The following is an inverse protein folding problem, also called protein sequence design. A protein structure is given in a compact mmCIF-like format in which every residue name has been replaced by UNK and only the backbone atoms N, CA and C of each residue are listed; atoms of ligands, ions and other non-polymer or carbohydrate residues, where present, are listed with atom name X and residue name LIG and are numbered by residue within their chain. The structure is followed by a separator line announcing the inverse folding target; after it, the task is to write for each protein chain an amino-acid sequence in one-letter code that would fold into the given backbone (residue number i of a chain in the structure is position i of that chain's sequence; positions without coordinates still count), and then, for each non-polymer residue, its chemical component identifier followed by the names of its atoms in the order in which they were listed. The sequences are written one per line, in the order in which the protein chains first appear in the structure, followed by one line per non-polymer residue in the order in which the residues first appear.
data_IF_005955419158
#
_entry.id   IF_005955419158
#
_cell.length_a   1.000
_cell.length_b   1.000
_cell.length_c   1.000
_cell.angle_alpha   90.00
_cell.angle_beta   90.00
_cell.angle_gamma   90.00
#
_symmetry.space_group_name_H-M   'P 1'
#
loop_
_entity.id
_entity.type
_entity.pdbx_description
1 polymer ?
#
# COMPACT_ATOMS: atom_id res chain seq x y z
N UNK A 1 28.05 16.27 22.06
CA UNK A 1 28.79 15.79 21.35
C UNK A 1 28.16 14.44 20.62
N UNK A 2 26.71 13.67 21.19
CA UNK A 2 26.17 12.66 20.72
C UNK A 2 25.13 12.83 19.50
N UNK A 3 24.90 14.13 19.07
CA UNK A 3 23.83 13.85 18.52
C UNK A 3 24.31 13.64 16.84
N UNK A 4 25.43 13.13 16.33
CA UNK A 4 26.30 12.91 14.91
C UNK A 4 25.64 11.32 14.68
N UNK A 5 25.64 11.13 16.07
CA UNK A 5 25.82 9.36 15.22
C UNK A 5 24.71 8.44 14.88
N UNK A 6 23.30 9.02 15.06
CA UNK A 6 22.09 7.78 14.65
C UNK A 6 22.31 8.04 13.30
N UNK A 7 22.00 9.31 12.54
CA UNK A 7 22.21 9.57 10.88
C UNK A 7 23.04 8.55 9.76
N UNK A 8 24.04 8.50 10.84
CA UNK A 8 25.57 7.46 9.87
C UNK A 8 25.17 5.94 10.25
N UNK A 9 24.20 6.03 11.28
CA UNK A 9 23.66 4.13 11.05
C UNK A 9 23.11 3.88 10.03
N UNK A 10 21.94 4.70 9.98
CA UNK A 10 20.71 4.08 9.20
C UNK A 10 21.05 4.22 8.05
N UNK A 11 22.06 5.07 7.31
CA UNK A 11 22.71 5.15 5.73
C UNK A 11 24.27 4.04 5.50
N UNK A 12 24.69 4.38 6.76
CA UNK A 12 25.70 2.54 6.77
C UNK A 12 25.03 1.26 6.38
N UNK A 13 23.82 1.23 7.34
CA UNK A 13 23.26 -0.15 7.30
C UNK A 13 22.48 -0.12 5.88
N UNK A 14 22.12 0.73 5.44
CA UNK A 14 21.26 0.71 3.62
C UNK A 14 22.53 0.66 2.83
N UNK A 15 23.82 1.06 2.97
CA UNK A 15 24.77 1.11 2.72
C UNK A 15 25.32 -0.58 2.20
N UNK A 16 25.53 -1.30 3.85
CA UNK A 16 26.20 -2.53 3.86
C UNK A 16 24.69 -3.36 3.82
N UNK A 17 23.47 -3.17 3.52
CA UNK A 17 22.96 -4.15 2.83
C UNK A 17 22.86 -4.10 1.30
N UNK A 18 23.10 -3.33 0.62
CA UNK A 18 23.30 -3.28 -0.78
C UNK A 18 24.76 -3.52 -1.06
N UNK A 19 25.59 -3.41 -0.32
CA UNK A 19 27.46 -4.18 -0.95
C UNK A 19 27.13 -5.79 -0.38
N UNK A 20 26.17 -6.10 0.64
CA UNK A 20 26.29 -7.59 0.70
C UNK A 20 25.44 -8.70 -0.15
N UNK A 21 24.78 -7.75 -1.31
CA UNK A 21 23.56 -8.64 -2.50
C UNK A 21 24.29 -8.14 -3.99
N UNK A 22 24.66 -8.74 -4.60
CA UNK A 22 25.24 -9.04 -5.77
C UNK A 22 24.51 -8.27 -6.94
N UNK A 23 25.05 -7.55 -7.59
CA UNK A 23 24.02 -6.03 -8.58
C UNK A 23 22.95 -6.87 -9.22
N UNK A 24 23.33 -8.30 -9.38
CA UNK A 24 22.44 -9.36 -10.48
C UNK A 24 21.28 -9.70 -9.62
N UNK A 25 21.40 -10.00 -8.46
CA UNK A 25 20.56 -10.23 -7.32
C UNK A 25 19.48 -9.25 -6.98
N UNK A 26 20.15 -7.68 -6.74
CA UNK A 26 19.25 -6.66 -6.51
C UNK A 26 18.45 -6.58 -7.60
N UNK A 27 19.24 -6.70 -8.86
CA UNK A 27 18.15 -6.33 -10.01
C UNK A 27 16.71 -7.34 -10.39
N UNK A 28 17.09 -8.74 -9.85
CA UNK A 28 16.56 -10.20 -9.83
C UNK A 28 15.68 -9.31 -8.63
N UNK A 29 15.59 -8.93 -7.42
CA UNK A 29 14.74 -8.19 -7.02
C UNK A 29 13.96 -7.45 -6.77
N UNK A 30 13.89 -6.40 -8.09
CA UNK A 30 13.44 -5.13 -8.38
C UNK A 30 12.73 -5.42 -9.47
N UNK A 31 13.25 -6.56 -10.43
CA UNK A 31 12.35 -7.65 -11.16
C UNK A 31 10.79 -7.82 -10.84
N UNK A 32 11.27 -8.83 -9.56
CA UNK A 32 10.10 -9.53 -9.12
C UNK A 32 9.11 -8.58 -8.33
N UNK A 33 9.68 -7.73 -7.64
CA UNK A 33 8.66 -6.28 -7.17
C UNK A 33 7.74 -5.81 -8.12
N UNK A 34 8.56 -5.23 -9.43
CA UNK A 34 7.86 -4.73 -10.53
C UNK A 34 6.60 -5.91 -11.19
N UNK A 35 6.86 -7.01 -11.17
CA UNK A 35 6.12 -7.84 -11.70
C UNK A 35 5.34 -8.38 -10.54
N UNK A 36 5.39 -8.51 -9.38
CA UNK A 36 4.02 -8.50 -8.38
C UNK A 36 3.08 -7.22 -8.11
N UNK A 37 3.58 -6.49 -8.44
CA UNK A 37 2.94 -5.19 -8.91
C UNK A 37 1.88 -5.15 -10.21
N UNK A 38 2.11 -5.71 -11.05
CA UNK A 38 0.62 -6.52 -12.02
C UNK A 38 -0.31 -7.06 -11.49
N UNK A 39 0.27 -7.75 -10.72
CA UNK A 39 -0.82 -8.60 -10.14
C UNK A 39 -2.08 -8.24 -9.69
N UNK A 40 -1.40 -6.93 -8.53
CA UNK A 40 -1.98 -5.83 -7.87
C UNK A 40 -3.18 -5.28 -8.58
N UNK A 41 -2.29 -4.88 -9.65
CA UNK A 41 -3.36 -3.96 -10.40
C UNK A 41 -4.64 -4.64 -11.58
N UNK A 42 -4.29 -5.76 -11.74
CA UNK A 42 -5.10 -6.74 -12.15
C UNK A 42 -6.10 -7.66 -11.53
N UNK A 43 -5.84 -7.07 -10.08
CA UNK A 43 -6.69 -7.32 -9.00
C UNK A 43 -7.88 -6.16 -9.36
N UNK A 44 -6.99 -5.57 -9.23
CA UNK A 44 -8.46 -4.10 -9.47
C UNK A 44 -8.81 -4.00 -10.69
N UNK A 45 -8.62 -4.22 -11.42
CA UNK A 45 -9.02 -3.76 -13.40
C UNK A 45 -10.42 -5.20 -12.78
N UNK A 46 -9.87 -6.52 -12.87
CA UNK A 46 -10.93 -7.21 -12.54
C UNK A 46 -12.06 -7.11 -11.52
N UNK A 47 -12.18 -6.59 -10.23
CA UNK A 47 -13.25 -5.64 -9.36
C UNK A 47 -13.71 -4.80 -10.08
N UNK A 48 -13.01 -3.66 -10.66
CA UNK A 48 -13.63 -3.15 -11.53
C UNK A 48 -14.94 -3.48 -12.29
N UNK A 49 -14.14 -4.49 -13.59
CA UNK A 49 -15.18 -5.45 -14.15
C UNK A 49 -16.26 -6.13 -13.42
N UNK A 50 -16.09 -6.63 -12.52
CA UNK A 50 -16.96 -7.74 -11.31
C UNK A 50 -18.12 -6.55 -11.17
N UNK A 51 -17.99 -5.15 -11.19
CA UNK A 51 -18.87 -4.11 -10.33
C UNK A 51 -19.55 -3.76 -11.74
N UNK A 52 -18.84 -3.31 -12.89
CA UNK A 52 -19.53 -3.09 -14.22
C UNK A 52 -20.61 -4.30 -14.33
N UNK A 53 -20.12 -5.32 -14.63
CA UNK A 53 -20.92 -6.33 -15.23
C UNK A 53 -22.35 -7.08 -14.47
N UNK A 54 -21.40 -6.98 -13.02
CA UNK A 54 -23.09 -7.08 -11.63
C UNK A 54 -23.76 -6.07 -12.52
N UNK A 55 -23.96 -4.84 -12.74
CA UNK A 55 -24.64 -3.34 -12.28
C UNK A 55 -25.59 -3.88 -14.34
N UNK A 56 -24.57 -4.12 -14.97
CA UNK A 56 -25.18 -4.90 -16.19
C UNK A 56 -26.06 -5.56 -16.22
N UNK A 57 -26.23 -7.02 -15.45
CA UNK A 57 -27.05 -7.89 -15.74
C UNK A 57 -27.95 -7.99 -14.57
N UNK A 58 -27.82 -7.10 -13.42
CA UNK A 58 -29.24 -7.62 -12.11
C UNK A 58 -29.63 -6.06 -12.16
N UNK A 59 -29.78 -5.17 -12.44
CA UNK A 59 -29.68 -3.52 -12.52
C UNK A 59 -30.04 -3.17 -11.06
N UNK A 60 -28.99 -3.93 -10.34
CA UNK A 60 -28.47 -3.61 -9.05
C UNK A 60 -26.89 -3.31 -8.87
N UNK A 61 -26.95 -2.51 -7.65
CA UNK A 61 -25.41 -2.55 -7.47
C UNK A 61 -24.43 -3.17 -6.55
N UNK A 62 -23.85 -4.17 -7.06
CA UNK A 62 -22.49 -4.87 -5.50
C UNK A 62 -22.71 -4.10 -4.88
N UNK A 63 -22.63 -4.38 -3.42
CA UNK A 63 -22.44 -3.95 -1.84
C UNK A 63 -20.84 -4.02 -1.59
N UNK A 64 -20.20 -3.11 -1.93
CA UNK A 64 -18.80 -2.63 -1.58
C UNK A 64 -18.08 -3.70 -0.47
N UNK A 65 -19.01 -3.99 0.64
CA UNK A 65 -18.43 -5.16 1.78
C UNK A 65 -18.26 -6.54 0.91
N UNK A 66 -19.34 -6.63 0.56
CA UNK A 66 -19.14 -7.89 -0.04
C UNK A 66 -17.80 -8.53 -0.60
N UNK A 67 -17.23 -7.41 -1.70
CA UNK A 67 -16.14 -7.64 -2.26
C UNK A 67 -14.98 -7.21 -1.28
N UNK A 68 -15.21 -6.79 -0.32
CA UNK A 68 -14.16 -6.71 0.71
C UNK A 68 -13.75 -7.85 1.22
N UNK A 69 -14.77 -8.07 1.98
CA UNK A 69 -14.94 -9.55 3.09
C UNK A 69 -14.25 -10.56 2.11
N UNK A 70 -14.83 -10.93 0.46
CA UNK A 70 -14.43 -12.12 -0.51
C UNK A 70 -12.64 -11.66 -0.42
N UNK A 71 -12.02 -10.51 -0.90
CA UNK A 71 -10.75 -9.71 -0.95
C UNK A 71 -10.06 -10.62 0.57
N UNK A 72 -10.38 -10.02 1.51
CA UNK A 72 -9.95 -10.24 3.03
C UNK A 72 -9.64 -11.66 3.55
N UNK A 73 -10.71 -12.36 2.80
CA UNK A 73 -10.57 -13.72 3.31
C UNK A 73 -9.83 -14.53 2.32
N UNK A 74 -9.74 -14.41 1.31
CA UNK A 74 -8.69 -15.06 0.25
C UNK A 74 -7.31 -14.59 1.11
N UNK A 75 -7.43 -13.39 0.72
CA UNK A 75 -5.46 -13.14 1.74
C UNK A 75 -5.47 -13.28 2.98
N UNK A 76 -6.23 -13.38 3.98
CA UNK A 76 -5.89 -14.55 4.95
C UNK A 76 -5.70 -15.78 4.67
N UNK A 77 -6.31 -16.88 3.90
CA UNK A 77 -6.01 -18.01 3.50
C UNK A 77 -4.31 -17.65 2.78
N UNK A 78 -4.04 -17.14 1.77
CA UNK A 78 -2.44 -16.54 1.30
C UNK A 78 -1.75 -16.38 1.95
N UNK A 79 -1.92 -15.84 2.86
CA UNK A 79 -1.13 -14.93 3.93
C UNK A 79 -0.83 -16.40 5.31
N UNK A 80 -1.34 -16.77 5.30
CA UNK A 80 -1.25 -17.80 6.12
C UNK A 80 -0.52 -19.02 5.87
N UNK A 81 -1.18 -19.66 3.95
CA UNK A 81 -0.49 -19.79 3.44
C UNK A 81 1.76 -19.99 3.28
N UNK A 82 1.43 -18.81 2.92
CA UNK A 82 2.73 -17.96 2.66
C UNK A 82 3.46 -17.96 3.82
N UNK A 83 2.81 -18.18 5.03
CA UNK A 83 4.03 -18.42 6.54
C UNK A 83 4.90 -19.96 6.47
N UNK A 84 4.53 -20.54 5.53
CA UNK A 84 5.59 -21.94 5.11
C UNK A 84 6.23 -21.26 4.46
N UNK A 85 6.65 -19.91 3.52
CA UNK A 85 7.75 -19.44 2.90
C UNK A 85 9.08 -19.18 4.15
N UNK A 86 8.91 -18.85 5.21
CA UNK A 86 9.73 -18.19 5.90
C UNK A 86 10.36 -19.13 6.27
N UNK A 87 10.10 -20.53 6.56
CA UNK A 87 11.17 -21.71 6.53
C UNK A 87 12.16 -22.18 5.59
N UNK A 88 12.34 -21.10 4.23
CA UNK A 88 12.89 -20.63 3.37
C UNK A 88 14.35 -19.75 4.32
N UNK A 89 15.60 -20.66 3.72
CA UNK A 89 16.66 -19.61 4.08
C UNK A 89 16.57 -17.57 3.58
N UNK A 90 16.05 -17.44 2.54
CA UNK A 90 16.07 -16.36 1.43
C UNK A 90 15.35 -15.72 2.83
N UNK A 91 14.11 -16.28 3.39
CA UNK A 91 12.76 -15.52 4.20
C UNK A 91 12.58 -15.19 5.39
N UNK A 92 13.75 -15.77 6.13
CA UNK A 92 14.05 -15.95 7.61
C UNK A 92 14.47 -17.41 8.31
N UNK A 93 14.64 -18.25 7.51
CA UNK A 93 15.51 -19.69 7.65
C UNK A 93 14.25 -20.22 8.74
N UNK A 94 13.63 -19.88 9.43
CA UNK A 94 12.98 -20.53 10.87
C UNK A 94 12.28 -21.45 11.08
N UNK A 95 12.88 -22.90 11.58
CA UNK A 95 11.99 -24.50 11.26
C UNK A 95 10.74 -23.75 11.65
N UNK A 96 10.08 -25.21 10.72
CA UNK A 96 8.20 -24.85 10.94
C UNK A 96 7.93 -25.34 12.61
N UNK A 97 8.28 -26.54 13.50
CA UNK A 97 8.38 -26.31 14.02
C UNK A 97 8.31 -25.33 15.71
N UNK A 98 9.42 -24.77 15.32
CA UNK A 98 8.95 -23.02 15.79
C UNK A 98 8.33 -22.36 15.62
N UNK A 99 6.65 -22.33 14.66
CA UNK A 99 6.61 -21.43 14.24
C UNK A 99 5.31 -21.35 15.54
N UNK A 100 4.90 -22.11 15.84
CA UNK A 100 3.83 -22.03 17.19
C UNK A 100 4.34 -21.22 18.28
N UNK A 101 6.22 -21.16 18.32
CA UNK A 101 6.51 -20.60 19.33
C UNK A 101 6.97 -19.24 19.40
N UNK A 102 6.44 -18.52 17.50
CA UNK A 102 6.51 -17.10 17.14
C UNK A 102 5.23 -16.93 17.32
N UNK A 103 4.28 -17.08 16.71
CA UNK A 103 3.06 -16.64 17.35
C UNK A 103 2.67 -16.59 19.05
N UNK A 104 3.11 -17.35 19.79
CA UNK A 104 2.98 -17.28 21.52
C UNK A 104 3.67 -15.81 21.71
N UNK A 105 5.09 -15.88 21.42
CA UNK A 105 5.52 -14.92 21.55
C UNK A 105 4.92 -13.64 20.95
N UNK A 106 4.75 -13.56 19.67
CA UNK A 106 4.08 -12.18 19.02
C UNK A 106 2.33 -12.05 19.95
N UNK A 107 1.95 -12.85 20.31
CA UNK A 107 0.69 -12.88 21.13
C UNK A 107 1.16 -11.52 22.07
N UNK A 108 2.15 -12.46 23.06
CA UNK A 108 2.38 -11.84 24.74
C UNK A 108 3.26 -10.36 24.02
N UNK A 109 3.90 -9.91 23.15
CA UNK A 109 4.24 -8.95 22.65
C UNK A 109 2.84 -7.99 22.25
N UNK A 110 1.60 -8.61 21.76
CA UNK A 110 0.73 -7.67 21.50
C UNK A 110 0.14 -7.07 22.80
N UNK A 111 -0.07 -7.97 23.77
CA UNK A 111 -0.73 -7.82 24.69
C UNK A 111 0.35 -7.22 25.86
N UNK A 112 1.31 -6.86 25.79
CA UNK A 112 2.31 -5.37 25.88
C UNK A 112 3.64 -6.31 27.15
N UNK A 113 3.30 -7.24 26.74
CA UNK A 113 4.72 -8.12 27.37
C UNK A 113 5.79 -8.50 26.71
N UNK A 114 6.79 -8.20 26.87
CA UNK A 114 8.13 -8.37 26.18
C UNK A 114 8.57 -9.76 26.25
N UNK A 115 8.55 -10.95 25.14
CA UNK A 115 8.69 -12.33 25.72
C UNK A 115 10.07 -12.40 25.50
N UNK A 116 11.01 -11.70 25.16
CA UNK A 116 12.29 -11.49 25.31
C UNK A 116 13.14 -9.85 25.89
N UNK A 117 14.51 -10.11 26.63
CA UNK A 117 15.04 -8.71 26.97
C UNK A 117 15.14 -7.97 25.92
N UNK A 118 16.03 -8.22 24.72
CA UNK A 118 16.00 -7.43 23.51
C UNK A 118 14.41 -6.58 22.87
N UNK A 119 13.47 -7.19 23.05
CA UNK A 119 12.52 -7.31 22.85
C UNK A 119 11.78 -5.71 23.41
N UNK A 120 11.52 -4.96 22.59
CA UNK A 120 10.22 -3.36 22.89
C UNK A 120 8.87 -3.78 22.39
N UNK A 121 8.06 -4.16 23.10
CA UNK A 121 6.60 -4.07 22.97
C UNK A 121 5.67 -2.80 23.24
N UNK A 122 6.62 -1.65 23.67
CA UNK A 122 6.09 -0.24 23.86
C UNK A 122 4.66 -0.26 22.75
N UNK A 123 3.78 0.52 23.42
CA UNK A 123 2.65 0.93 22.36
C UNK A 123 2.00 -0.40 22.07
N UNK A 124 1.93 -1.61 22.25
CA UNK A 124 1.36 -2.45 22.13
C UNK A 124 0.12 -2.37 23.06
N UNK A 125 -1.55 -2.85 23.07
CA UNK A 125 -1.50 -3.29 21.85
C UNK A 125 -2.30 -1.63 20.75
N UNK A 126 -2.30 -0.53 21.75
CA UNK A 126 -2.99 0.36 21.08
C UNK A 126 -2.58 0.58 19.52
N UNK A 127 -1.23 0.66 19.54
CA UNK A 127 -0.65 1.01 18.19
C UNK A 127 -0.94 0.36 16.93
N UNK A 128 -0.69 -1.46 17.16
CA UNK A 128 -1.07 -2.38 16.13
C UNK A 128 -2.47 -2.13 15.65
N UNK A 129 -3.46 -1.77 16.74
CA UNK A 129 -4.86 -1.72 16.73
C UNK A 129 -5.11 -0.44 15.82
N UNK A 130 -4.66 0.68 16.06
CA UNK A 130 -4.56 1.72 15.41
C UNK A 130 -4.32 1.77 14.09
N UNK A 131 -2.97 0.63 13.28
CA UNK A 131 -2.81 0.21 12.18
C UNK A 131 -3.67 -0.18 11.37
N UNK A 132 -4.14 -0.87 11.83
CA UNK A 132 -5.27 -1.74 11.73
C UNK A 132 -6.56 -1.11 11.37
N UNK A 133 -6.89 -0.62 12.21
CA UNK A 133 -8.22 0.57 11.33
C UNK A 133 -7.83 1.29 10.64
N UNK A 134 -6.59 1.68 10.48
CA UNK A 134 -6.39 2.38 9.46
C UNK A 134 -6.38 2.08 8.39
N UNK A 135 -5.36 1.04 8.37
CA UNK A 135 -5.69 -0.11 6.99
C UNK A 135 -6.85 -1.29 6.69
N UNK A 136 -7.68 -1.10 7.62
CA UNK A 136 -8.78 -1.73 7.06
C UNK A 136 -10.06 -0.69 6.28
N UNK A 137 -9.93 0.47 6.75
CA UNK A 137 -9.95 1.68 6.65
C UNK A 137 -9.42 1.77 4.70
N UNK A 138 -8.34 1.94 4.89
CA UNK A 138 -7.91 1.98 3.69
C UNK A 138 -7.81 1.18 2.53
N UNK A 139 -8.17 0.13 2.61
CA UNK A 139 -8.82 -0.90 2.01
C UNK A 139 -9.86 -0.73 1.74
N UNK A 140 -11.01 -0.49 2.44
CA UNK A 140 -12.42 -0.15 1.89
C UNK A 140 -12.60 1.23 1.10
N UNK A 141 -11.58 2.05 1.31
CA UNK A 141 -11.92 3.30 0.85
C UNK A 141 -11.17 3.46 -0.85
N UNK A 142 -10.32 2.24 -0.91
CA UNK A 142 -9.91 2.08 -2.18
C UNK A 142 -11.05 1.32 -3.30
N UNK A 143 -11.39 0.57 -2.73
CA UNK A 143 -12.97 -0.64 -3.03
C UNK A 143 -14.06 0.67 -3.05
N UNK A 144 -14.09 1.77 -2.38
CA UNK A 144 -15.33 2.63 -2.27
C UNK A 144 -14.69 3.40 -4.14
N UNK A 145 -13.93 4.07 -3.62
CA UNK A 145 -12.75 5.01 -5.40
C UNK A 145 -12.95 4.35 -6.35
N UNK A 146 -13.21 3.06 -6.03
CA UNK A 146 -13.27 1.45 -7.33
C UNK A 146 -14.61 2.06 -8.11
N UNK A 147 -15.50 1.38 -7.01
CA UNK A 147 -17.36 1.49 -7.19
C UNK A 147 -17.66 2.29 -8.15
N UNK A 148 -17.07 4.02 -7.51
CA UNK A 148 -17.50 5.19 -8.08
C UNK A 148 -17.08 5.78 -8.78
N UNK A 149 -15.73 5.47 -9.12
CA UNK A 149 -14.81 5.95 -10.41
C UNK A 149 -14.11 4.82 -10.94
N UNK A 150 -13.21 4.78 -11.51
CA UNK A 150 -12.23 3.52 -12.09
C UNK A 150 -11.30 2.80 -11.45
N UNK A 151 -10.51 1.94 -11.79
CA UNK A 151 -9.11 1.16 -11.43
C UNK A 151 -8.35 2.68 -11.48
N UNK A 152 -8.25 3.29 -12.69
CA UNK A 152 -7.56 4.27 -13.34
C UNK A 152 -7.29 5.83 -12.16
N UNK A 153 -8.87 6.19 -11.93
CA UNK A 153 -9.11 6.85 -10.86
C UNK A 153 -8.52 6.20 -9.42
N UNK A 154 -8.96 4.95 -9.27
CA UNK A 154 -8.57 4.48 -7.72
C UNK A 154 -6.70 4.46 -7.75
N UNK A 155 -6.43 4.36 -8.80
CA UNK A 155 -4.64 4.05 -9.49
C UNK A 155 -4.08 6.02 -8.56
N UNK A 156 -4.64 6.33 -9.63
CA UNK A 156 -3.88 8.21 -9.28
C UNK A 156 -4.60 8.07 -7.91
N UNK A 157 -5.26 8.06 -6.61
CA UNK A 157 -5.33 8.26 -5.77
C UNK A 157 -4.37 7.53 -4.53
N UNK A 158 -3.81 6.59 -5.01
CA UNK A 158 -2.71 5.16 -4.46
C UNK A 158 -1.20 6.14 -4.33
N UNK A 159 -1.81 7.02 -5.86
CA UNK A 159 0.08 7.27 -6.31
C UNK A 159 0.48 8.78 -5.64
N UNK A 160 -1.06 9.48 -5.41
CA UNK A 160 -1.08 10.73 -4.65
C UNK A 160 -0.80 10.14 -2.95
N UNK A 161 -0.86 9.40 -2.45
CA UNK A 161 -0.19 8.96 -1.18
C UNK A 161 1.28 8.65 -0.76
N UNK A 162 1.79 8.94 -1.56
CA UNK A 162 3.31 8.23 -1.58
C UNK A 162 3.91 9.78 -1.12
N UNK A 163 3.45 10.86 -2.13
CA UNK A 163 4.34 12.10 -1.36
C UNK A 163 3.65 12.72 -0.28
N UNK A 164 2.64 12.20 -0.06
CA UNK A 164 1.94 12.53 1.10
C UNK A 164 2.27 11.51 2.40
N UNK A 165 2.89 10.69 2.03
CA UNK A 165 3.78 9.74 2.91
C UNK A 165 4.39 10.53 3.76
N UNK A 166 5.43 10.94 2.55
CA UNK A 166 7.15 11.49 2.74
C UNK A 166 6.67 12.45 3.49
N UNK A 167 5.99 13.51 2.79
CA UNK A 167 6.03 14.47 3.99
C UNK A 167 5.09 14.64 4.85
N UNK A 168 4.36 13.50 5.86
CA UNK A 168 3.90 12.65 7.03
C UNK A 168 4.98 12.34 7.94
N UNK A 169 5.95 11.77 7.02
CA UNK A 169 7.86 11.45 7.59
C UNK A 169 8.73 12.06 7.87
N UNK A 170 8.38 12.96 7.53
CA UNK A 170 9.40 14.58 8.01
C UNK A 170 8.59 15.28 9.21
N UNK A 171 7.82 14.41 9.67
CA UNK A 171 7.58 15.09 10.98
C UNK A 171 7.70 14.45 11.57
N UNK A 172 7.79 14.67 13.47
CA UNK A 172 8.75 13.93 14.84
C UNK A 172 7.53 13.43 15.32
N UNK A 173 7.73 11.80 14.73
CA UNK A 173 6.35 10.90 15.27
C UNK A 173 7.01 10.60 16.74
N UNK A 174 6.47 10.43 17.55
CA UNK A 174 6.72 9.72 19.01
C UNK A 174 6.92 8.55 18.82
N UNK A 175 6.83 7.22 18.17
CA UNK A 175 7.34 6.16 17.83
C UNK A 175 8.73 6.11 16.29
N UNK A 176 8.49 6.72 15.18
CA UNK A 176 9.34 6.50 14.31
C UNK A 176 10.41 7.26 13.99
N UNK A 177 10.22 8.81 15.07
CA UNK A 177 11.15 9.75 14.84
C UNK A 177 10.87 10.58 13.68
N UNK A 178 11.47 11.92 13.54
CA UNK A 178 11.50 12.19 12.00
C UNK A 178 12.59 12.08 10.62
N UNK A 179 12.26 11.77 10.01
CA UNK A 179 12.99 11.62 8.85
C UNK A 179 13.65 12.59 8.16
N UNK A 180 14.47 12.70 7.79
CA UNK A 180 15.40 13.82 7.05
C UNK A 180 15.01 14.15 5.58
N UNK A 181 14.47 14.96 4.85
CA UNK A 181 13.89 14.71 3.40
C UNK A 181 14.90 15.22 2.66
N UNK A 182 15.42 14.07 1.87
CA UNK A 182 16.39 14.45 0.69
C UNK A 182 16.11 15.05 -0.21
N UNK A 183 16.70 15.79 -1.02
CA UNK A 183 16.51 17.06 -1.94
C UNK A 183 16.04 16.21 -3.34
N UNK A 184 16.02 14.94 -3.45
CA UNK A 184 15.35 14.86 -4.58
C UNK A 184 14.40 13.75 -4.63
N UNK A 185 13.77 13.74 -3.16
CA UNK A 185 12.73 12.83 -2.84
C UNK A 185 12.06 14.02 -3.02
N UNK A 186 12.02 15.85 -3.00
CA UNK A 186 11.20 16.48 -2.85
C UNK A 186 11.31 16.77 -4.56
N UNK A 187 12.05 16.75 -5.38
CA UNK A 187 11.89 16.31 -6.63
C UNK A 187 11.18 15.76 -7.31
N UNK A 188 10.79 14.22 -6.89
CA UNK A 188 10.33 13.33 -7.11
C UNK A 188 8.74 13.16 -6.86
N UNK A 189 8.84 14.12 -5.79
CA UNK A 189 7.42 14.70 -5.20
C UNK A 189 6.84 15.84 -6.02
N UNK A 190 7.48 16.61 -6.54
CA UNK A 190 7.03 17.95 -7.33
C UNK A 190 6.28 17.19 -8.84
N UNK A 191 7.34 16.37 -9.09
CA UNK A 191 7.53 15.94 -10.76
C UNK A 191 6.10 14.81 -10.59
N UNK A 192 5.69 14.26 -9.35
CA UNK A 192 4.86 12.80 -9.01
C UNK A 192 3.16 13.92 -9.30
N UNK A 193 3.39 14.92 -8.29
CA UNK A 193 2.30 15.94 -8.17
C UNK A 193 2.12 16.97 -9.40
N UNK A 194 3.20 17.28 -10.36
CA UNK A 194 2.13 17.79 -11.58
C UNK A 194 2.00 16.85 -12.47
N UNK A 195 2.22 15.33 -12.49
CA UNK A 195 1.98 14.33 -13.15
C UNK A 195 0.69 14.26 -12.81
N UNK A 196 0.03 14.25 -11.77
CA UNK A 196 -1.52 13.79 -10.70
C UNK A 196 -2.42 15.06 -11.38
N UNK A 197 -1.76 16.09 -11.13
CA UNK A 197 -2.69 17.29 -11.64
C UNK A 197 -3.15 17.74 -13.10
N UNK A 198 -1.97 17.70 -13.94
CA UNK A 198 -2.33 17.32 -15.23
C UNK A 198 -2.91 16.34 -15.70
N UNK A 199 -3.23 14.75 -14.98
CA UNK A 199 -4.14 13.77 -15.57
C UNK A 199 -5.69 14.02 -14.82
N UNK A 200 -5.53 15.27 -13.76
CA UNK A 200 -6.66 15.77 -13.59
C UNK A 200 -7.69 16.65 -14.11
N UNK A 201 -6.98 17.33 -14.70
CA UNK A 201 -7.24 18.70 -15.54
C UNK A 201 -7.77 18.17 -17.05
N UNK A 202 -6.47 17.46 -17.42
CA UNK A 202 -7.14 16.65 -18.76
C UNK A 202 -8.24 15.78 -18.82
N UNK A 203 -9.01 15.13 -17.63
CA UNK A 203 -9.35 14.06 -17.53
C UNK A 203 -10.89 15.16 -17.20
N UNK A 204 -11.15 15.89 -16.76
CA UNK A 204 -11.99 16.94 -16.11
C UNK A 204 -12.11 17.79 -17.66
N UNK A 205 -11.13 17.77 -18.60
CA UNK A 205 -11.89 18.65 -19.66
C UNK A 205 -12.36 17.81 -20.96
N UNK A 206 -11.89 16.27 -21.12
CA UNK A 206 -12.63 15.46 -21.54
C UNK A 206 -14.08 15.19 -21.35
N UNK A 207 -14.29 15.44 -19.66
CA UNK A 207 -15.41 15.00 -19.04
C UNK A 207 -16.57 16.55 -19.51
N UNK A 208 -16.40 17.29 -19.41
CA UNK A 208 -16.87 18.71 -19.80
C UNK A 208 -16.78 18.38 -21.90
N UNK A 209 -15.91 18.33 -22.25
CA UNK A 209 -16.33 18.13 -24.01
C UNK A 209 -17.42 17.03 -24.36
N UNK A 210 -17.45 16.03 -23.91
CA UNK A 210 -18.09 15.05 -23.61
C UNK A 210 -20.26 15.66 -22.98
N UNK A 211 -20.02 16.55 -21.90
CA UNK A 211 -21.25 16.77 -21.68
C UNK A 211 -21.51 18.08 -22.98
N UNK A 212 -20.31 18.61 -23.23
CA UNK A 212 -20.65 19.94 -24.70
C UNK A 212 -21.05 19.43 -25.33
N UNK A 213 -20.65 18.13 -26.27
CA UNK A 213 -20.85 17.69 -27.50
C UNK A 213 -22.35 16.63 -27.07
N UNK A 214 -22.88 16.32 -25.91
CA UNK A 214 -24.05 15.80 -25.54
C UNK A 214 -25.13 17.11 -25.97
N UNK A 215 -25.25 18.31 -25.41
CA UNK A 215 -25.93 19.63 -25.19
C UNK A 215 -26.45 19.88 -26.32
N UNK A 216 -25.10 19.71 -27.55
CA UNK A 216 -24.96 20.16 -29.03
C UNK A 216 -26.14 19.10 -29.70
N UNK A 217 -25.66 18.01 -29.37
CA UNK A 217 -26.87 16.71 -29.95
C UNK A 217 -27.77 16.89 -29.67
N UNK A 218 -28.52 17.73 -28.46
CA UNK A 218 -30.21 17.42 -28.43
C UNK A 218 -31.06 19.03 -28.66
N UNK A 219 -30.06 19.65 -28.95
CA UNK A 219 -30.35 21.24 -29.43
C UNK A 219 -31.26 21.41 -30.84
N UNK A 220 -29.98 20.38 -31.59
CA UNK A 220 -30.19 20.39 -33.44
C UNK A 220 -31.77 19.19 -33.22
N UNK A 221 -31.71 18.73 -31.91
CA UNK A 221 -33.30 17.63 -32.56
C UNK A 221 -34.92 18.57 -31.68
N UNK A 222 -34.72 19.46 -32.29
CA UNK A 222 -36.16 20.18 -31.54
C UNK A 222 -36.61 20.94 -32.37
#
# INVERSE_FOLDING_TARGET
PASHTKHTNVALFSSLAADTVSPAKQLIYKLIYAGSSVFSALSFVLKEAIFARFAATTNASLDVFVVSFHGSFAQLVFTFGSLLLVSLPVFGGTKLSELGHFFVNGFTCFTGHNPHETDDCHGAPLVPLIYMAVNLSWNIALIFLLKHGSALFMFIGISASIPLAEIAFAFPWPLLGASPMHKEYIFGLILIMVGLVSYRLVSLMREQRAIAGYKMKWTDCI
#
